data_IF_733720187169
#
_entry.id   IF_733720187169
#
_cell.length_a   1.000
_cell.length_b   1.000
_cell.length_c   1.000
_cell.angle_alpha   90.00
_cell.angle_beta   90.00
_cell.angle_gamma   90.00
#
_symmetry.space_group_name_H-M   'P 1'
#
loop_
_entity.id
_entity.type
_entity.pdbx_description
1 polymer ?
#
# COMPACT_ATOMS: atom_id res chain seq x y z
N UNK A 1 -46.73 38.90 -38.40
CA UNK A 1 -46.46 38.58 -39.84
C UNK A 1 -45.15 38.45 -39.30
N UNK A 2 -43.79 38.12 -39.06
CA UNK A 2 -43.76 36.10 -39.41
C UNK A 2 -42.59 36.11 -38.32
N UNK A 3 -43.34 34.65 -38.22
CA UNK A 3 -42.49 33.79 -37.08
C UNK A 3 -40.93 33.35 -37.09
N UNK A 4 -40.11 33.48 -36.41
CA UNK A 4 -38.53 33.22 -36.87
C UNK A 4 -38.37 32.37 -35.58
N UNK A 5 -38.83 31.36 -35.61
CA UNK A 5 -38.21 30.31 -34.48
C UNK A 5 -37.47 28.91 -35.47
N UNK A 6 -36.16 29.37 -35.13
CA UNK A 6 -35.33 28.30 -35.57
C UNK A 6 -33.77 28.79 -35.14
N UNK A 7 -32.84 27.32 -35.02
CA UNK A 7 -31.76 28.04 -34.42
C UNK A 7 -31.27 27.91 -33.43
N UNK A 8 -31.57 27.17 -32.39
CA UNK A 8 -30.44 26.90 -31.40
C UNK A 8 -29.37 26.33 -31.91
N UNK A 9 -28.01 27.08 -31.36
CA UNK A 9 -27.05 26.73 -31.97
C UNK A 9 -26.81 26.02 -30.79
N UNK A 10 -26.09 24.83 -30.63
CA UNK A 10 -25.34 23.61 -30.08
C UNK A 10 -24.18 24.44 -30.02
N UNK A 11 -23.81 25.44 -29.24
CA UNK A 11 -22.30 25.94 -28.32
C UNK A 11 -22.09 24.74 -27.61
N UNK A 12 -21.94 23.26 -27.23
CA UNK A 12 -20.78 22.72 -26.29
C UNK A 12 -19.99 23.20 -26.30
N UNK A 13 -19.69 24.28 -25.26
CA UNK A 13 -18.42 24.67 -24.95
C UNK A 13 -17.99 23.76 -23.71
N UNK A 14 -16.57 23.26 -24.41
CA UNK A 14 -15.87 22.18 -23.50
C UNK A 14 -15.38 22.20 -22.49
N UNK A 15 -16.37 22.94 -21.76
CA UNK A 15 -15.79 23.82 -20.06
C UNK A 15 -15.83 23.08 -19.08
N UNK A 16 -16.13 21.56 -18.82
CA UNK A 16 -15.72 20.41 -17.82
C UNK A 16 -14.19 20.34 -17.77
N UNK A 17 -13.23 21.41 -18.12
CA UNK A 17 -12.02 21.33 -17.78
C UNK A 17 -12.03 20.84 -15.87
N UNK A 18 -11.98 19.53 -15.33
CA UNK A 18 -11.72 19.58 -13.78
C UNK A 18 -11.79 21.24 -12.83
N UNK A 19 -12.37 21.29 -12.65
CA UNK A 19 -12.60 21.98 -11.19
C UNK A 19 -10.97 21.23 -10.37
N UNK A 20 -10.21 22.19 -9.96
CA UNK A 20 -9.47 21.65 -9.07
C UNK A 20 -9.90 21.98 -7.66
N UNK A 21 -10.79 20.28 -7.47
CA UNK A 21 -10.77 19.99 -6.05
C UNK A 21 -9.18 20.07 -5.26
N UNK A 22 -8.71 21.29 -4.89
CA UNK A 22 -7.83 21.97 -3.34
C UNK A 22 -6.82 20.45 -3.82
N UNK A 23 -6.05 20.54 -5.01
CA UNK A 23 -4.43 20.07 -4.77
C UNK A 23 -3.48 20.41 -3.48
N UNK A 24 -3.52 19.98 -2.35
CA UNK A 24 -2.83 20.00 -1.01
C UNK A 24 -2.23 18.55 -0.85
N UNK A 25 -0.72 18.42 -0.42
CA UNK A 25 -0.28 17.14 -0.78
C UNK A 25 -1.01 15.98 0.13
N UNK A 26 -1.94 16.33 0.73
CA UNK A 26 -2.80 14.94 0.87
C UNK A 26 -3.38 14.23 -0.29
N UNK A 27 -3.38 14.43 -1.44
CA UNK A 27 -4.36 13.76 -2.25
C UNK A 27 -2.76 12.88 -3.39
N UNK A 28 -2.05 12.81 -2.54
CA UNK A 28 -0.24 12.34 -3.08
C UNK A 28 -0.35 10.82 -3.26
N UNK A 29 -0.47 10.72 -1.77
CA UNK A 29 0.00 9.15 -1.62
C UNK A 29 -1.41 7.93 -2.28
N UNK A 30 -2.76 8.56 -2.03
CA UNK A 30 -3.67 8.47 -2.78
C UNK A 30 -3.36 7.64 -4.21
N UNK A 31 -3.11 8.85 -4.69
CA UNK A 31 -2.68 8.66 -6.17
C UNK A 31 -1.86 7.88 -6.51
N UNK A 32 -0.90 7.95 -5.92
CA UNK A 32 1.00 7.12 -5.82
C UNK A 32 0.42 5.52 -5.83
N UNK A 33 -0.39 4.97 -4.70
CA UNK A 33 -0.40 3.99 -4.14
C UNK A 33 -1.31 3.54 -4.89
N UNK A 34 -2.44 4.14 -6.34
CA UNK A 34 -3.03 3.31 -7.02
C UNK A 34 -2.40 2.88 -8.02
N UNK A 35 -1.25 3.67 -8.50
CA UNK A 35 -0.02 2.98 -9.19
C UNK A 35 0.37 1.75 -9.22
N UNK A 36 0.03 1.25 -7.47
CA UNK A 36 0.88 -0.42 -7.15
C UNK A 36 -0.01 -1.01 -7.95
N UNK A 37 -1.50 -0.96 -8.85
CA UNK A 37 -1.70 -1.81 -9.51
C UNK A 37 -1.83 -1.38 -11.06
N UNK A 38 -0.85 -0.42 -11.38
CA UNK A 38 -0.93 0.20 -12.80
C UNK A 38 0.13 -1.28 -13.66
N UNK A 39 -0.28 -1.31 -14.56
CA UNK A 39 0.29 -2.77 -15.68
C UNK A 39 2.24 -2.62 -16.37
N UNK A 40 2.21 -1.16 -15.96
CA UNK A 40 3.94 -1.03 -16.63
C UNK A 40 4.55 -1.36 -15.46
N UNK A 41 5.51 -2.19 -15.80
CA UNK A 41 6.45 -2.53 -14.25
C UNK A 41 7.64 -1.56 -13.73
N UNK A 42 8.27 -0.73 -14.78
CA UNK A 42 8.53 0.80 -14.33
C UNK A 42 8.21 1.36 -13.73
N UNK A 43 7.10 1.79 -13.81
CA UNK A 43 6.17 2.86 -13.16
C UNK A 43 5.78 2.04 -11.40
N UNK A 44 5.71 0.76 -11.54
CA UNK A 44 4.88 0.15 -10.49
C UNK A 44 6.52 0.86 -9.48
N UNK A 45 7.81 0.41 -9.91
CA UNK A 45 9.39 -0.58 -9.36
C UNK A 45 9.61 0.86 -8.84
N UNK A 46 9.41 2.47 -9.69
CA UNK A 46 9.43 3.51 -9.04
C UNK A 46 8.36 4.08 -8.01
N UNK A 47 7.28 3.24 -8.03
CA UNK A 47 6.37 3.77 -6.98
C UNK A 47 6.32 2.72 -5.97
N UNK A 48 6.80 1.83 -5.78
CA UNK A 48 7.49 1.15 -4.52
C UNK A 48 8.63 0.90 -4.18
N UNK A 49 9.35 2.08 -4.93
CA UNK A 49 11.08 2.81 -4.45
C UNK A 49 10.56 3.73 -3.73
N UNK A 50 9.27 4.61 -4.39
CA UNK A 50 9.24 6.24 -4.14
C UNK A 50 8.76 5.82 -2.49
N UNK A 51 7.14 4.92 -2.60
CA UNK A 51 7.20 4.80 -0.94
C UNK A 51 7.91 4.32 -0.36
N UNK A 52 8.55 3.20 -0.42
CA UNK A 52 9.68 3.13 0.40
C UNK A 52 10.91 4.51 1.01
N UNK A 53 10.57 5.33 0.35
CA UNK A 53 11.52 6.50 0.59
C UNK A 53 10.62 7.29 1.70
N UNK A 54 9.66 7.28 1.98
CA UNK A 54 8.47 8.09 2.65
C UNK A 54 9.35 8.73 3.86
N UNK A 55 9.21 9.98 4.40
CA UNK A 55 9.67 10.77 5.33
C UNK A 55 9.19 10.23 6.13
N UNK A 56 9.29 9.80 7.58
CA UNK A 56 8.91 9.14 8.94
C UNK A 56 7.56 9.95 9.06
N UNK A 57 7.68 10.98 8.88
CA UNK A 57 6.81 12.05 10.02
C UNK A 57 5.35 12.07 8.90
N UNK A 58 5.54 11.75 7.44
CA UNK A 58 4.33 11.50 6.47
C UNK A 58 3.87 10.05 6.47
N UNK A 59 4.59 9.03 7.07
CA UNK A 59 4.22 7.71 7.30
C UNK A 59 3.02 7.46 7.41
N UNK A 60 2.40 7.88 8.42
CA UNK A 60 1.12 7.96 9.02
C UNK A 60 -0.32 8.33 7.80
N UNK A 61 0.11 9.35 6.88
CA UNK A 61 -0.66 9.44 5.75
C UNK A 61 -0.22 8.91 4.80
N UNK A 62 0.88 7.59 4.90
CA UNK A 62 1.07 6.62 3.42
C UNK A 62 0.02 5.55 3.97
N UNK A 63 0.36 5.48 5.17
CA UNK A 63 -0.21 4.06 5.85
C UNK A 63 -1.98 3.45 6.02
N UNK A 64 -1.96 5.22 5.92
CA UNK A 64 -4.05 5.46 6.00
C UNK A 64 -4.48 5.24 4.61
N UNK A 65 -3.77 5.60 3.54
CA UNK A 65 -4.19 4.91 1.74
C UNK A 65 -3.61 3.71 1.85
N UNK A 66 -3.05 3.16 2.06
CA UNK A 66 -2.34 1.80 2.27
C UNK A 66 -3.54 0.48 2.75
N UNK A 67 -3.63 0.90 3.76
CA UNK A 67 -4.34 -0.06 4.45
C UNK A 67 -6.05 -0.83 3.93
N UNK A 68 -6.15 -0.16 2.77
CA UNK A 68 -7.16 -0.79 2.14
C UNK A 68 -6.71 -2.36 1.11
N UNK A 69 -5.50 -1.98 0.67
CA UNK A 69 -4.26 -2.83 0.10
C UNK A 69 -3.81 -3.91 0.60
N UNK A 70 -3.70 -3.57 1.94
CA UNK A 70 -2.70 -3.93 2.73
C UNK A 70 -3.96 -5.60 3.69
N UNK A 71 -5.62 -4.58 3.90
CA UNK A 71 -6.44 -5.66 3.94
C UNK A 71 -7.09 -6.80 3.08
N UNK A 72 -7.22 -6.20 1.77
CA UNK A 72 -7.12 -7.24 0.69
C UNK A 72 -6.05 -8.16 0.46
N UNK A 73 -4.86 -7.57 0.45
CA UNK A 73 -3.90 -8.50 0.25
C UNK A 73 -3.70 -9.84 1.85
N UNK A 74 -4.28 -9.46 2.63
CA UNK A 74 -4.29 -10.36 3.95
C UNK A 74 -5.24 -11.50 3.88
N UNK A 75 -6.63 -11.12 3.39
CA UNK A 75 -7.93 -11.79 3.41
C UNK A 75 -7.45 -13.23 3.07
N UNK A 76 -7.65 -13.94 3.83
CA UNK A 76 -7.66 -15.93 3.26
C UNK A 76 -8.76 -16.31 2.97
N UNK A 77 -9.40 -16.58 1.63
CA UNK A 77 -10.09 -17.30 1.31
C UNK A 77 -10.36 -18.31 0.09
N UNK A 78 -10.85 -19.23 0.19
CA UNK A 78 -10.54 -19.83 -1.25
C UNK A 78 -10.87 -19.06 -2.31
N UNK A 79 -10.12 -18.75 -3.25
CA UNK A 79 -10.40 -18.09 -4.33
C UNK A 79 -10.04 -19.14 -5.71
N UNK A 80 -10.22 -17.95 -6.90
CA UNK A 80 -9.65 -18.86 -8.35
C UNK A 80 -7.72 -18.39 -8.12
N UNK A 81 -7.50 -19.32 -9.18
CA UNK A 81 -6.07 -19.05 -9.12
C UNK A 81 -5.57 -17.62 -9.10
N UNK A 82 -6.32 -17.23 -10.36
CA UNK A 82 -6.32 -15.65 -11.21
C UNK A 82 -6.39 -14.98 -10.36
N UNK A 83 -7.71 -15.02 -9.29
CA UNK A 83 -7.56 -13.63 -7.79
C UNK A 83 -6.30 -13.92 -7.13
N UNK A 84 -6.19 -15.08 -6.69
CA UNK A 84 -4.75 -15.59 -6.09
C UNK A 84 -3.60 -15.16 -6.16
N UNK A 85 -3.43 -15.21 -7.60
CA UNK A 85 -2.28 -14.32 -8.18
C UNK A 85 -1.91 -13.04 -8.44
N UNK A 86 -3.50 -12.37 -8.14
CA UNK A 86 -3.48 -11.04 -8.29
C UNK A 86 -2.86 -10.39 -7.17
N UNK A 87 -3.61 -11.15 -6.32
CA UNK A 87 -2.88 -10.42 -5.28
C UNK A 87 -1.88 -11.19 -4.23
N UNK A 88 -0.80 -12.39 -4.40
CA UNK A 88 0.28 -12.52 -4.07
C UNK A 88 1.22 -11.50 -5.11
N UNK A 89 0.80 -10.82 -6.20
CA UNK A 89 1.08 -9.73 -6.83
C UNK A 89 1.29 -8.44 -6.30
N UNK A 90 0.29 -8.22 -5.32
CA UNK A 90 -0.08 -6.88 -4.38
C UNK A 90 0.63 -7.02 -3.18
N UNK A 91 0.74 -8.80 -2.69
CA UNK A 91 1.31 -9.22 -1.71
C UNK A 91 2.87 -8.53 -1.23
N UNK A 92 3.38 -8.91 -2.74
CA UNK A 92 4.86 -8.77 -3.25
C UNK A 92 5.48 -7.01 -3.16
N UNK A 93 3.93 -6.18 -3.43
CA UNK A 93 4.47 -5.18 -3.58
C UNK A 93 4.67 -4.17 -2.62
N UNK A 94 3.43 -4.82 -1.35
CA UNK A 94 3.63 -4.01 0.05
C UNK A 94 4.72 -4.61 0.68
N UNK A 95 5.39 -5.85 0.58
CA UNK A 95 5.99 -6.22 1.00
C UNK A 95 7.78 -5.65 1.16
N UNK A 96 7.83 -5.23 -0.40
CA UNK A 96 8.91 -4.92 -0.69
C UNK A 96 8.70 -3.46 0.07
N UNK A 97 7.64 -2.84 0.00
CA UNK A 97 7.44 -1.39 0.87
C UNK A 97 7.97 -1.26 1.71
N UNK A 98 7.44 -2.13 2.53
CA UNK A 98 7.68 -2.44 4.30
C UNK A 98 8.90 -2.56 4.70
N UNK A 99 9.84 -3.29 3.85
CA UNK A 99 11.23 -4.08 3.69
C UNK A 99 12.10 -3.09 3.71
N UNK A 100 11.55 -1.49 2.45
CA UNK A 100 12.51 -0.30 2.38
C UNK A 100 12.34 0.61 3.36
N UNK A 101 11.37 0.62 3.78
CA UNK A 101 10.44 1.41 5.24
C UNK A 101 11.10 1.00 6.22
N UNK A 102 11.40 -0.06 6.59
CA UNK A 102 12.14 -0.63 7.62
C UNK A 102 13.93 -0.10 7.40
N UNK A 103 14.22 -0.57 6.37
CA UNK A 103 15.95 -0.17 5.95
C UNK A 103 15.86 1.20 6.89
N UNK A 104 15.09 2.47 6.70
CA UNK A 104 15.05 3.55 6.47
C UNK A 104 14.51 3.90 8.17
N UNK A 105 14.59 2.86 9.33
CA UNK A 105 14.21 2.87 10.48
C UNK A 105 12.93 4.18 10.84
N UNK A 106 12.30 3.67 9.93
CA UNK A 106 10.81 4.39 10.00
C UNK A 106 9.45 3.92 11.01
N UNK A 107 9.56 2.70 11.61
CA UNK A 107 9.10 2.05 12.18
C UNK A 107 9.75 2.66 13.72
N UNK A 108 10.94 2.49 13.92
CA UNK A 108 11.82 3.20 15.01
C UNK A 108 10.75 4.42 15.30
N UNK A 109 11.24 5.54 14.33
CA UNK A 109 10.97 6.80 14.24
C UNK A 109 9.43 6.94 14.51
N UNK A 110 8.51 6.03 14.50
CA UNK A 110 7.13 6.49 14.69
C UNK A 110 6.61 5.43 15.63
N UNK A 111 7.59 4.85 16.54
CA UNK A 111 7.77 4.17 18.05
C UNK A 111 7.82 5.19 18.94
N UNK A 112 8.87 5.76 18.75
CA UNK A 112 9.44 6.45 19.57
C UNK A 112 8.92 8.05 19.64
N UNK A 113 7.87 8.51 18.68
CA UNK A 113 7.32 10.16 18.87
C UNK A 113 6.10 9.67 18.80
N UNK A 114 5.38 8.77 19.03
CA UNK A 114 3.81 8.11 18.77
C UNK A 114 3.43 8.72 20.41
N UNK A 115 3.18 9.37 21.09
CA UNK A 115 3.16 9.60 22.49
C UNK A 115 1.25 8.94 22.81
N UNK A 116 0.72 9.21 22.06
CA UNK A 116 -1.02 9.26 22.45
C UNK A 116 -1.36 7.84 20.68
N UNK A 117 -0.51 7.66 20.07
CA UNK A 117 -0.95 6.25 18.84
C UNK A 117 -0.42 4.87 18.80
N UNK A 118 0.12 4.72 20.13
CA UNK A 118 0.93 3.40 20.60
C UNK A 118 0.06 2.65 19.83
N UNK A 119 -1.68 2.52 20.16
CA UNK A 119 -2.13 1.17 20.17
C UNK A 119 -2.45 0.51 18.21
N UNK A 120 -2.95 1.82 17.80
CA UNK A 120 -3.39 1.72 16.47
C UNK A 120 -2.67 1.24 15.47
N UNK A 121 -1.34 1.84 15.71
CA UNK A 121 -0.21 1.67 14.29
C UNK A 121 0.48 -0.28 15.23
N UNK A 122 0.58 -0.04 16.73
CA UNK A 122 0.90 -1.76 16.90
C UNK A 122 -0.46 -2.78 16.09
N UNK A 123 -1.70 -2.36 16.46
CA UNK A 123 -2.66 -3.27 15.92
C UNK A 123 -2.40 -3.46 14.60
N UNK A 124 -2.19 -2.49 13.67
CA UNK A 124 -1.63 -2.73 12.21
C UNK A 124 -0.86 -3.58 11.80
N UNK A 125 0.58 -3.52 12.86
CA UNK A 125 1.76 -3.91 12.43
C UNK A 125 1.58 -5.54 12.55
N UNK A 126 1.31 -5.66 13.94
CA UNK A 126 0.60 -7.20 14.50
C UNK A 126 0.01 -7.90 13.46
N UNK A 127 -1.59 -7.25 12.88
CA UNK A 127 -1.97 -7.78 12.22
C UNK A 127 -0.99 -8.36 10.48
N UNK A 128 -0.35 -7.58 10.15
CA UNK A 128 0.20 -7.53 8.99
C UNK A 128 1.25 -8.78 8.82
N UNK A 129 1.84 -8.69 10.30
CA UNK A 129 2.94 -9.86 10.28
C UNK A 129 2.21 -11.20 10.64
N UNK A 130 1.23 -11.00 11.18
CA UNK A 130 0.38 -12.74 11.53
C UNK A 130 -0.23 -12.51 10.57
N UNK A 131 -0.76 -11.84 9.77
CA UNK A 131 -1.41 -12.23 8.26
C UNK A 131 -0.09 -12.58 7.35
N UNK A 132 0.64 -12.22 7.18
CA UNK A 132 1.80 -12.60 6.40
C UNK A 132 2.35 -13.88 7.11
N UNK A 133 2.25 -14.01 8.26
CA UNK A 133 2.78 -15.37 8.77
C UNK A 133 2.15 -16.72 8.39
N UNK A 134 0.66 -16.58 9.15
CA UNK A 134 -0.35 -17.30 8.19
C UNK A 134 -0.37 -17.56 6.87
N UNK A 135 -0.35 -16.65 5.95
CA UNK A 135 -0.24 -16.66 4.55
C UNK A 135 0.96 -17.80 4.21
N UNK A 136 1.74 -17.47 4.83
CA UNK A 136 3.69 -18.52 3.95
C UNK A 136 3.29 -19.27 4.79
N UNK A 137 2.35 -20.04 5.70
CA UNK A 137 2.51 -21.45 6.91
C UNK A 137 1.24 -22.05 5.80
N UNK A 138 0.68 -21.20 5.12
CA UNK A 138 -0.46 -22.30 4.64
C UNK A 138 -0.34 -22.90 2.66
N UNK A 139 0.53 -21.41 2.85
CA UNK A 139 1.60 -21.75 0.94
C UNK A 139 2.40 -22.97 1.31
N UNK A 140 2.39 -24.30 0.26
CA UNK A 140 3.44 -25.60 0.58
C UNK A 140 4.59 -25.12 -0.47
N UNK A 141 6.01 -25.56 0.20
CA UNK A 141 7.00 -25.68 -0.59
C UNK A 141 7.68 -25.90 -1.72
N UNK A 142 6.97 -26.11 -2.26
CA UNK A 142 7.05 -26.44 -4.08
C UNK A 142 6.63 -25.10 -5.17
N UNK A 143 6.03 -23.94 -4.74
CA UNK A 143 5.56 -22.71 -5.83
C UNK A 143 6.31 -21.59 -6.18
N UNK A 144 6.33 -21.38 -7.08
CA UNK A 144 7.09 -19.94 -8.01
C UNK A 144 7.78 -19.19 -7.49
N UNK A 145 8.24 -18.56 -8.72
CA UNK A 145 9.69 -17.23 -8.24
C UNK A 145 8.91 -16.32 -7.46
N UNK A 146 7.04 -15.99 -7.66
CA UNK A 146 6.60 -15.33 -7.08
C UNK A 146 6.82 -15.11 -5.34
N UNK A 147 6.71 -16.58 -4.48
CA UNK A 147 5.90 -16.74 -3.78
C UNK A 147 7.90 -17.04 -2.50
N UNK A 148 8.51 -17.08 -3.28
CA UNK A 148 10.16 -17.13 -2.37
C UNK A 148 10.43 -15.78 -2.74
N UNK A 149 10.08 -14.91 -3.57
CA UNK A 149 10.77 -13.73 -3.43
C UNK A 149 9.65 -13.10 -2.17
N UNK A 150 8.56 -13.28 -1.99
CA UNK A 150 7.89 -13.18 -1.30
C UNK A 150 8.45 -13.44 0.56
N UNK A 151 8.51 -14.65 0.59
CA UNK A 151 9.37 -15.04 2.07
C UNK A 151 10.91 -14.46 2.12
N UNK A 152 11.20 -14.03 0.91
CA UNK A 152 12.23 -13.26 1.04
C UNK A 152 12.13 -12.21 1.26
N UNK A 153 11.27 -11.31 1.27
CA UNK A 153 11.41 -10.31 1.70
C UNK A 153 10.30 -10.16 3.11
N UNK A 154 9.86 -10.53 2.79
CA UNK A 154 8.82 -11.25 4.25
C UNK A 154 10.25 -11.31 5.30
N UNK A 155 11.30 -11.73 5.28
CA UNK A 155 12.11 -12.30 6.16
C UNK A 155 13.15 -11.24 6.45
N UNK A 156 13.34 -10.58 5.13
CA UNK A 156 14.39 -9.71 5.46
C UNK A 156 13.23 -8.08 6.64
N UNK A 157 12.35 -7.62 5.97
CA UNK A 157 11.00 -6.75 6.93
C UNK A 157 10.61 -7.05 8.07
N UNK A 158 10.76 -8.74 8.51
CA UNK A 158 10.50 -9.16 9.77
C UNK A 158 11.96 -8.98 10.44
N UNK A 159 13.35 -9.25 9.83
CA UNK A 159 14.60 -8.76 10.55
C UNK A 159 14.97 -7.76 10.99
N UNK A 160 14.57 -6.83 10.17
CA UNK A 160 15.01 -5.05 10.10
C UNK A 160 13.96 -4.43 11.19
N UNK A 161 12.86 -4.97 11.10
CA UNK A 161 11.58 -4.52 11.80
C UNK A 161 12.23 -4.86 13.51
N UNK A 162 12.46 -6.18 14.18
CA UNK A 162 12.87 -6.62 15.16
C UNK A 162 13.84 -5.81 15.86
N UNK A 163 14.56 -5.31 14.98
CA UNK A 163 15.86 -5.07 14.72
C UNK A 163 15.52 -3.79 15.63
N UNK A 164 14.67 -2.71 15.23
CA UNK A 164 14.77 -1.68 15.12
C UNK A 164 13.33 -1.46 16.63
N UNK A 165 12.58 -2.39 16.58
CA UNK A 165 11.91 -2.47 17.69
C UNK A 165 11.70 -3.84 18.99
N UNK A 166 12.60 -4.06 19.24
CA UNK A 166 13.03 -5.43 19.80
C UNK A 166 11.81 -6.15 21.19
N UNK A 167 11.31 -4.89 22.03
CA UNK A 167 10.73 -5.10 22.91
C UNK A 167 8.44 -5.65 21.92
N UNK A 168 8.51 -4.81 20.87
CA UNK A 168 7.14 -5.21 20.33
C UNK A 168 6.99 -6.26 19.91
N UNK A 169 8.28 -7.67 19.89
CA UNK A 169 7.98 -9.18 19.58
C UNK A 169 7.43 -9.59 20.40
N UNK A 170 7.75 -9.33 21.85
CA UNK A 170 6.69 -9.78 22.96
C UNK A 170 5.26 -9.37 23.24
N UNK A 171 5.18 -8.38 22.38
CA UNK A 171 3.38 -8.38 22.25
C UNK A 171 3.05 -8.54 21.00
N UNK A 172 3.51 -9.28 19.54
CA UNK A 172 3.15 -9.48 18.57
C UNK A 172 3.18 -11.16 18.24
N UNK A 173 4.03 -11.68 18.74
CA UNK A 173 5.27 -12.92 18.51
C UNK A 173 4.80 -13.82 19.83
#
# INVERSE_FOLDING_TARGET
NVDTSLYQETHQDSSKFYTPASNTAVSLFRIVVNLLRCETSDIREIVIRGLGRTNPEAFKDLLEDLTVHIKDAMEVKQEKVRRMKKRDCMRLRLIRIFELLADREVFRYCYSNETEIKRSSYQMYHEYLQGGLTYLDLENEKDSDLIQQIRQYFARFVYKFINQIPHVICEIL
#
